data_IF_522844618334
#
_entry.id   IF_522844618334
#
_cell.length_a   1.000
_cell.length_b   1.000
_cell.length_c   1.000
_cell.angle_alpha   90.00
_cell.angle_beta   90.00
_cell.angle_gamma   90.00
#
_symmetry.space_group_name_H-M   'P 1'
#
loop_
_entity.id
_entity.type
_entity.pdbx_description
1 polymer ?
#
# COMPACT_ATOMS: atom_id res chain seq x y z
N UNK A 1 -2.43 3.65 36.14
CA UNK A 1 -2.95 4.95 36.53
C UNK A 1 -3.93 5.25 35.66
N UNK A 2 -3.84 6.49 36.88
CA UNK A 2 -5.30 7.37 36.43
C UNK A 2 -5.81 7.97 35.27
N UNK A 3 -7.00 7.98 34.83
CA UNK A 3 -8.20 8.54 33.98
C UNK A 3 -7.61 10.07 33.85
N UNK A 4 -6.64 10.60 33.28
CA UNK A 4 -7.08 12.24 33.09
C UNK A 4 -8.01 12.25 31.89
N UNK A 5 -9.26 12.15 32.55
CA UNK A 5 -10.15 12.91 31.95
C UNK A 5 -9.97 14.20 31.51
N UNK A 6 -9.27 14.61 30.61
CA UNK A 6 -8.79 16.19 30.34
C UNK A 6 -9.86 17.17 30.12
N UNK A 7 -10.38 17.84 30.90
CA UNK A 7 -11.17 19.27 30.98
C UNK A 7 -11.67 20.00 29.70
N UNK A 8 -11.72 19.34 28.85
CA UNK A 8 -12.47 19.95 27.83
C UNK A 8 -13.51 20.70 27.75
N UNK A 9 -14.18 20.20 28.51
CA UNK A 9 -15.55 21.18 28.90
C UNK A 9 -15.17 22.75 29.43
N UNK A 10 -13.95 22.92 30.24
CA UNK A 10 -13.71 24.04 30.75
C UNK A 10 -13.32 25.10 29.97
N UNK A 11 -12.78 25.16 28.99
CA UNK A 11 -12.46 25.93 28.05
C UNK A 11 -12.92 26.73 27.35
N UNK A 12 -13.97 26.49 26.78
CA UNK A 12 -14.78 27.69 25.71
C UNK A 12 -15.50 28.41 26.99
N UNK A 13 -15.85 28.07 28.35
CA UNK A 13 -16.40 28.63 29.18
C UNK A 13 -15.29 29.87 29.71
N UNK A 14 -13.73 29.80 29.71
CA UNK A 14 -12.95 30.48 30.63
C UNK A 14 -12.92 31.65 29.10
N UNK A 15 -12.81 31.70 27.82
CA UNK A 15 -13.06 32.18 27.05
C UNK A 15 -14.19 33.15 26.31
N UNK A 16 -15.17 32.55 26.91
CA UNK A 16 -16.14 33.04 27.07
C UNK A 16 -16.23 34.59 28.32
N UNK A 17 -15.68 34.04 29.67
CA UNK A 17 -15.51 34.36 30.64
C UNK A 17 -14.32 35.42 30.74
N UNK A 18 -13.40 35.44 29.59
CA UNK A 18 -12.39 36.68 29.52
C UNK A 18 -13.39 37.81 28.46
N UNK A 19 -13.96 37.35 27.87
CA UNK A 19 -14.42 38.29 26.87
C UNK A 19 -15.47 39.15 27.42
N UNK A 20 -16.49 38.46 28.45
CA UNK A 20 -16.89 39.11 29.36
C UNK A 20 -16.59 40.42 30.30
N UNK A 21 -14.90 39.52 31.04
CA UNK A 21 -14.28 40.42 31.69
C UNK A 21 -13.76 42.06 30.94
N UNK A 22 -13.43 41.42 29.25
CA UNK A 22 -12.54 42.46 28.54
C UNK A 22 -14.01 43.55 28.04
N UNK A 23 -14.94 43.09 28.14
CA UNK A 23 -16.49 44.08 28.08
C UNK A 23 -16.83 44.69 28.93
N UNK A 24 -16.71 44.31 30.17
CA UNK A 24 -16.64 44.99 31.20
C UNK A 24 -15.80 45.74 31.34
N UNK A 25 -14.45 45.91 31.77
CA UNK A 25 -13.65 46.81 31.92
C UNK A 25 -13.44 47.83 30.73
N UNK A 26 -14.24 47.77 29.73
CA UNK A 26 -14.57 48.93 28.19
C UNK A 26 -15.63 49.94 28.78
N UNK A 27 -16.21 49.15 28.96
CA UNK A 27 -17.83 49.78 29.47
C UNK A 27 -17.64 50.83 30.59
N UNK A 28 -16.79 50.18 31.59
CA UNK A 28 -16.56 51.02 33.02
C UNK A 28 -15.42 51.97 32.51
N UNK A 29 -14.38 51.52 31.58
CA UNK A 29 -13.76 53.22 31.42
C UNK A 29 -14.36 54.05 30.81
N UNK A 30 -15.24 53.35 29.84
CA UNK A 30 -16.58 54.40 28.80
C UNK A 30 -17.11 55.43 30.38
N UNK A 31 -17.54 54.70 31.00
CA UNK A 31 -18.60 55.49 31.79
C UNK A 31 -17.35 56.51 33.02
N UNK A 32 -16.63 55.97 33.17
CA UNK A 32 -15.27 56.63 34.27
C UNK A 32 -14.91 58.26 33.25
N UNK A 33 -14.78 57.29 31.82
CA UNK A 33 -14.04 59.15 31.45
C UNK A 33 -15.38 59.67 30.65
N UNK A 34 -16.78 59.46 30.90
CA UNK A 34 -17.70 60.36 30.52
C UNK A 34 -17.96 61.48 31.58
N UNK A 35 -17.89 60.58 32.97
CA UNK A 35 -18.11 61.34 34.11
C UNK A 35 -17.10 61.94 34.57
N UNK A 36 -15.80 61.67 34.18
CA UNK A 36 -14.34 62.96 34.00
C UNK A 36 -14.60 64.05 33.01
N UNK A 37 -15.76 64.18 31.86
CA UNK A 37 -15.75 64.82 31.33
C UNK A 37 -16.82 65.43 31.14
N UNK A 38 -17.86 65.69 32.45
CA UNK A 38 -19.33 65.84 33.36
C UNK A 38 -20.02 65.88 32.16
N UNK A 39 -19.71 64.70 31.10
CA UNK A 39 -20.70 64.65 30.09
C UNK A 39 -20.98 65.66 28.92
N UNK A 40 -20.14 66.62 28.97
CA UNK A 40 -19.68 67.47 27.43
C UNK A 40 -19.58 67.01 26.33
N UNK A 41 -18.54 65.73 26.33
CA UNK A 41 -18.15 65.13 25.12
C UNK A 41 -19.33 64.72 24.49
N UNK A 42 -19.20 65.04 22.99
CA UNK A 42 -20.26 64.23 22.16
C UNK A 42 -20.39 62.64 21.90
N UNK A 43 -19.02 62.44 21.90
CA UNK A 43 -18.28 61.12 21.35
C UNK A 43 -18.69 60.25 22.80
N UNK A 44 -18.62 60.60 23.69
CA UNK A 44 -18.92 60.18 25.01
C UNK A 44 -20.27 59.82 25.34
N UNK A 45 -21.34 61.00 24.90
CA UNK A 45 -22.62 60.67 24.57
C UNK A 45 -22.94 59.90 23.84
N UNK A 46 -22.61 59.13 22.53
CA UNK A 46 -23.19 58.07 21.76
C UNK A 46 -22.27 56.82 22.54
N UNK A 47 -21.15 56.83 23.24
CA UNK A 47 -20.64 55.64 23.38
C UNK A 47 -21.57 55.40 24.83
N UNK A 48 -22.17 56.22 25.33
CA UNK A 48 -22.91 55.47 26.61
C UNK A 48 -24.51 55.15 25.85
N UNK A 49 -24.87 55.54 24.97
CA UNK A 49 -26.13 55.05 24.56
C UNK A 49 -26.31 52.94 24.94
N UNK A 50 -27.58 52.57 25.55
CA UNK A 50 -27.39 51.45 25.47
C UNK A 50 -27.84 50.29 24.62
N UNK A 51 -28.18 50.95 23.74
CA UNK A 51 -27.55 49.89 21.91
C UNK A 51 -25.57 50.05 21.82
N UNK A 52 -24.96 51.09 21.61
CA UNK A 52 -24.22 50.99 21.90
C UNK A 52 -23.30 50.10 22.79
N UNK A 53 -23.60 50.62 24.08
CA UNK A 53 -23.12 49.14 25.18
C UNK A 53 -23.20 47.63 24.61
N UNK A 54 -24.84 47.78 24.52
CA UNK A 54 -25.10 46.44 24.00
C UNK A 54 -24.24 45.59 23.20
N UNK A 55 -23.66 46.56 21.86
CA UNK A 55 -23.45 46.20 20.80
C UNK A 55 -21.82 45.70 21.42
N UNK A 56 -21.09 46.42 22.23
CA UNK A 56 -19.96 45.79 23.06
C UNK A 56 -19.89 44.81 23.56
N UNK A 57 -21.21 44.71 24.25
CA UNK A 57 -21.31 43.38 25.18
C UNK A 57 -21.14 42.34 24.25
N UNK A 58 -22.26 42.23 23.27
CA UNK A 58 -22.00 41.27 22.24
C UNK A 58 -20.96 41.14 20.88
N UNK A 59 -20.06 42.05 20.67
CA UNK A 59 -19.30 41.95 19.91
C UNK A 59 -18.19 41.40 20.87
N UNK A 60 -17.37 41.50 21.86
CA UNK A 60 -16.99 41.21 22.82
C UNK A 60 -16.87 39.74 23.13
N UNK A 61 -18.30 39.59 23.01
CA UNK A 61 -18.15 37.62 23.54
C UNK A 61 -18.82 37.16 22.06
N UNK A 62 -19.01 37.20 21.36
CA UNK A 62 -19.23 36.60 20.04
C UNK A 62 -17.49 36.52 19.01
N UNK A 63 -16.88 37.66 18.89
CA UNK A 63 -15.89 37.32 18.21
C UNK A 63 -14.60 36.41 18.18
N UNK A 64 -14.70 36.08 19.74
CA UNK A 64 -13.64 35.28 20.57
C UNK A 64 -14.04 33.54 20.21
N UNK A 65 -15.54 33.86 20.67
CA UNK A 65 -16.07 32.41 20.36
C UNK A 65 -15.99 31.79 19.04
N UNK A 66 -16.87 32.94 18.28
CA UNK A 66 -16.17 32.44 16.91
C UNK A 66 -14.76 31.98 16.43
N UNK A 67 -14.06 32.88 16.41
CA UNK A 67 -12.55 32.40 16.19
C UNK A 67 -11.87 31.37 16.95
N UNK A 68 -12.86 30.90 18.05
CA UNK A 68 -12.20 29.51 18.61
C UNK A 68 -13.38 28.39 18.06
N UNK A 69 -14.26 29.03 17.52
CA UNK A 69 -15.21 27.75 16.89
C UNK A 69 -14.23 27.26 15.42
N UNK A 70 -13.49 28.17 14.55
CA UNK A 70 -13.02 28.24 13.39
C UNK A 70 -11.60 27.45 13.94
N UNK A 71 -11.18 27.60 15.18
CA UNK A 71 -9.84 27.10 15.41
C UNK A 71 -10.36 25.29 16.45
N UNK A 72 -11.20 25.43 16.81
CA UNK A 72 -11.31 23.47 17.06
C UNK A 72 -11.96 22.97 15.86
N UNK A 73 -12.49 23.60 14.79
CA UNK A 73 -12.82 22.80 13.51
C UNK A 73 -12.06 22.58 12.65
N UNK A 74 -11.03 23.39 12.30
CA UNK A 74 -9.58 23.08 11.83
C UNK A 74 -8.88 22.19 12.96
N UNK A 75 -9.13 21.95 14.05
CA UNK A 75 -8.14 21.30 14.49
C UNK A 75 -9.03 19.68 14.79
N UNK A 76 -10.02 19.93 14.77
CA UNK A 76 -11.04 18.57 14.69
C UNK A 76 -11.03 17.87 13.43
N UNK A 77 -10.64 18.92 12.24
CA UNK A 77 -10.66 18.36 10.71
C UNK A 77 -8.96 17.79 10.31
N UNK A 78 -8.22 18.38 11.10
CA UNK A 78 -6.49 17.42 11.08
C UNK A 78 -6.89 16.62 11.91
N UNK A 79 -7.46 16.06 12.54
CA UNK A 79 -7.39 15.00 13.64
C UNK A 79 -7.95 13.75 12.92
N UNK A 80 -9.23 14.36 12.61
CA UNK A 80 -10.23 13.20 11.71
C UNK A 80 -8.82 13.15 10.79
N UNK A 81 -8.45 13.94 9.66
CA UNK A 81 -7.75 13.34 8.90
C UNK A 81 -6.51 13.01 8.99
N UNK A 82 -5.46 12.78 10.21
CA UNK A 82 -4.37 12.15 10.72
C UNK A 82 -5.14 10.98 11.38
N UNK A 83 -6.30 11.17 11.88
CA UNK A 83 -6.81 9.63 12.45
C UNK A 83 -7.18 8.61 10.61
N UNK A 84 -7.46 9.20 9.81
CA UNK A 84 -7.83 8.05 8.76
C UNK A 84 -6.78 7.51 8.05
N UNK A 85 -5.53 9.03 7.73
CA UNK A 85 -4.77 8.56 7.17
C UNK A 85 -3.63 7.27 8.17
N UNK A 86 -3.74 7.39 9.36
CA UNK A 86 -3.11 6.34 10.12
C UNK A 86 -3.95 5.17 10.09
N UNK A 87 -5.11 5.03 10.32
CA UNK A 87 -5.97 4.02 9.37
C UNK A 87 -5.30 3.55 7.72
N UNK A 88 -5.68 4.25 7.16
CA UNK A 88 -4.84 4.25 5.75
C UNK A 88 -3.58 3.51 5.47
N UNK A 89 -2.41 4.02 6.57
CA UNK A 89 -0.99 3.63 6.94
C UNK A 89 -1.00 2.14 7.28
N UNK A 90 -1.88 2.02 8.31
CA UNK A 90 -1.99 0.96 9.26
C UNK A 90 -2.57 -0.02 8.10
N UNK A 91 -3.47 0.16 7.52
CA UNK A 91 -4.47 -0.89 6.53
C UNK A 91 -2.97 -1.24 5.33
N UNK A 92 -2.13 -0.63 4.75
CA UNK A 92 -1.16 -1.40 4.17
C UNK A 92 -0.03 -1.63 4.68
N UNK A 93 0.31 -1.33 5.98
CA UNK A 93 0.96 -1.80 6.65
C UNK A 93 1.30 -2.95 7.21
N UNK A 94 -0.08 -3.32 7.44
CA UNK A 94 -0.73 -4.76 7.47
C UNK A 94 -0.54 -5.92 6.47
N UNK A 95 -0.96 -5.07 4.71
CA UNK A 95 -0.86 -5.77 3.78
C UNK A 95 1.30 -5.99 3.43
N UNK A 96 1.88 -5.07 3.89
CA UNK A 96 3.03 -4.98 4.09
C UNK A 96 3.58 -6.44 4.72
N UNK A 97 3.56 -5.95 6.02
CA UNK A 97 3.74 -7.32 6.87
C UNK A 97 3.37 -8.68 6.62
N UNK A 98 2.28 -8.71 6.03
CA UNK A 98 1.91 -10.06 5.27
C UNK A 98 2.88 -10.70 4.12
N UNK A 99 3.23 -9.84 3.33
CA UNK A 99 4.23 -9.99 2.40
C UNK A 99 5.54 -9.96 2.89
N UNK A 100 5.84 -9.40 3.90
CA UNK A 100 7.45 -9.42 4.96
C UNK A 100 7.68 -11.24 5.51
N UNK A 101 6.40 -11.09 5.86
CA UNK A 101 6.27 -12.72 6.59
C UNK A 101 6.13 -13.60 5.51
N UNK A 102 5.66 -13.61 4.17
CA UNK A 102 5.77 -14.58 3.07
C UNK A 102 6.56 -14.82 2.41
N UNK A 103 8.29 -13.33 2.62
CA UNK A 103 9.09 -13.21 2.02
C UNK A 103 9.90 -14.08 3.26
N UNK A 104 10.21 -13.70 4.63
CA UNK A 104 10.72 -14.49 6.03
C UNK A 104 10.71 -16.12 5.85
N UNK A 105 9.57 -16.81 5.40
CA UNK A 105 9.30 -18.21 5.35
C UNK A 105 9.83 -18.72 4.47
N UNK A 106 10.42 -17.97 3.64
CA UNK A 106 11.29 -18.62 2.37
C UNK A 106 12.59 -18.36 2.15
N UNK A 107 13.32 -19.01 1.17
CA UNK A 107 15.06 -18.48 1.50
C UNK A 107 15.23 -17.75 0.28
N UNK A 108 14.31 -17.85 -0.69
CA UNK A 108 14.24 -17.14 -1.94
C UNK A 108 13.17 -15.70 -2.00
N UNK A 109 13.58 -14.73 -2.93
CA UNK A 109 12.62 -13.50 -3.43
C UNK A 109 11.73 -13.87 -4.86
N UNK A 110 10.87 -14.18 -4.68
CA UNK A 110 9.75 -14.44 -5.85
C UNK A 110 9.24 -13.24 -6.29
N UNK A 111 9.46 -12.84 -7.67
CA UNK A 111 8.80 -12.03 -8.38
C UNK A 111 7.46 -11.50 -7.98
N UNK A 112 6.49 -12.26 -7.85
CA UNK A 112 4.95 -12.04 -7.04
C UNK A 112 5.16 -11.05 -6.00
N UNK A 113 6.50 -11.27 -5.09
CA UNK A 113 6.41 -10.42 -3.96
C UNK A 113 6.84 -8.69 -4.16
N UNK A 114 8.01 -9.18 -5.33
CA UNK A 114 8.20 -7.72 -5.91
C UNK A 114 7.41 -6.91 -6.46
N UNK A 115 5.95 -7.33 -7.45
CA UNK A 115 4.99 -6.92 -7.39
C UNK A 115 3.96 -6.24 -6.49
N UNK A 116 3.95 -7.12 -5.40
CA UNK A 116 2.74 -7.05 -4.04
C UNK A 116 3.46 -5.58 -3.68
N UNK A 117 5.21 -5.53 -3.02
CA UNK A 117 5.79 -4.84 -2.33
C UNK A 117 5.67 -2.98 -3.41
N UNK A 118 6.11 -3.33 -4.57
CA UNK A 118 6.04 -2.07 -5.32
C UNK A 118 4.41 -1.64 -5.71
N UNK A 119 3.42 -2.82 -5.54
CA UNK A 119 1.98 -1.92 -5.30
C UNK A 119 1.53 -1.46 -4.06
N UNK A 120 1.57 -1.83 -3.27
CA UNK A 120 1.89 -1.71 -1.84
C UNK A 120 2.28 0.18 -1.74
N UNK A 121 3.55 -0.24 -1.37
CA UNK A 121 4.55 1.10 -1.78
C UNK A 121 4.14 2.44 -2.44
N UNK A 122 3.93 2.51 -3.42
CA UNK A 122 3.59 3.08 -4.67
C UNK A 122 2.07 3.43 -4.68
N UNK A 123 0.95 2.68 -4.21
CA UNK A 123 -0.36 3.26 -3.92
C UNK A 123 -0.02 3.57 -2.69
N UNK A 124 0.28 3.31 -1.46
CA UNK A 124 0.41 3.93 -0.37
C UNK A 124 0.98 5.81 -0.96
N UNK A 125 1.84 5.58 -1.29
CA UNK A 125 2.62 6.98 -1.63
C UNK A 125 2.18 7.91 -2.88
N UNK A 126 1.12 7.22 -3.66
CA UNK A 126 0.41 8.12 -4.45
C UNK A 126 -0.56 8.66 -3.81
N UNK A 127 -1.29 8.22 -3.05
CA UNK A 127 -2.73 8.45 -1.94
C UNK A 127 -2.00 9.46 -1.24
N UNK A 128 -0.77 9.49 -0.49
CA UNK A 128 -0.09 10.58 0.20
C UNK A 128 0.41 11.78 -0.32
N UNK A 129 0.51 11.61 -1.80
CA UNK A 129 1.08 12.54 -2.62
C UNK A 129 0.01 13.46 -3.15
N UNK A 130 -1.31 13.07 -2.99
CA UNK A 130 -2.34 13.70 -3.23
C UNK A 130 -3.00 13.89 -2.10
N UNK A 131 -2.66 13.76 -0.87
CA UNK A 131 -3.18 14.24 0.31
C UNK A 131 -2.03 15.22 1.04
N UNK A 132 -1.07 14.81 1.16
CA UNK A 132 0.11 15.81 1.96
C UNK A 132 0.31 17.02 1.85
N UNK A 133 0.40 17.34 0.73
CA UNK A 133 1.37 18.53 -0.26
C UNK A 133 1.22 19.66 0.44
N UNK A 134 -0.05 20.11 1.52
CA UNK A 134 -0.37 21.04 2.18
C UNK A 134 -0.62 21.27 3.90
N UNK A 135 0.02 19.88 4.45
CA UNK A 135 -0.91 19.48 5.73
C UNK A 135 0.26 19.13 6.63
N UNK A 136 1.43 18.64 6.20
CA UNK A 136 2.84 18.24 7.41
C UNK A 136 2.60 17.04 8.12
N UNK A 137 2.19 15.83 7.04
CA UNK A 137 1.79 15.05 8.19
C UNK A 137 2.81 14.03 7.71
N UNK A 138 3.74 14.00 8.93
CA UNK A 138 4.33 13.03 8.70
C UNK A 138 4.09 11.77 9.69
N UNK A 139 3.39 11.04 8.45
CA UNK A 139 3.36 9.07 8.85
C UNK A 139 3.71 8.65 7.43
N UNK A 140 4.10 7.53 7.32
CA UNK A 140 5.00 6.81 6.89
C UNK A 140 4.84 5.26 7.07
N UNK A 141 4.63 4.14 5.95
CA UNK A 141 4.48 3.02 6.00
C UNK A 141 6.04 2.78 7.00
N UNK A 142 5.60 1.35 7.51
CA UNK A 142 6.99 0.76 8.78
C UNK A 142 7.98 0.19 7.55
N UNK A 143 8.64 1.39 7.25
CA UNK A 143 10.01 0.83 6.48
C UNK A 143 11.29 0.12 7.19
N UNK A 144 11.39 0.47 8.48
CA UNK A 144 12.47 -0.38 9.23
C UNK A 144 11.89 -1.90 9.29
N UNK A 145 10.59 -2.08 9.44
CA UNK A 145 10.16 -3.48 9.59
C UNK A 145 10.73 -4.23 8.25
N UNK A 146 10.32 -3.36 6.99
CA UNK A 146 10.56 -3.84 6.04
C UNK A 146 11.45 -4.63 5.57
N UNK A 147 12.87 -3.38 6.01
CA UNK A 147 13.92 -3.75 5.40
C UNK A 147 15.16 -4.99 6.49
N UNK A 148 14.32 -4.51 7.80
CA UNK A 148 15.09 -5.43 8.96
C UNK A 148 14.95 -7.43 8.62
N UNK A 149 13.90 -7.29 7.60
CA UNK A 149 13.59 -8.66 7.10
C UNK A 149 14.49 -8.75 5.66
N UNK A 150 14.25 -7.77 4.90
CA UNK A 150 15.04 -8.53 3.09
C UNK A 150 16.19 -8.16 3.23
N UNK A 151 16.98 -7.14 3.99
CA UNK A 151 17.72 -6.68 4.37
C UNK A 151 19.00 -7.79 5.11
N UNK A 152 18.19 -8.44 5.62
CA UNK A 152 19.06 -9.12 6.77
C UNK A 152 18.78 -10.72 6.24
N UNK A 153 18.04 -11.07 4.92
CA UNK A 153 18.20 -12.40 4.44
C UNK A 153 19.39 -12.63 3.93
N UNK A 154 20.22 -13.69 4.24
CA UNK A 154 21.74 -14.51 3.62
C UNK A 154 21.76 -14.39 2.38
N UNK A 155 22.44 -13.93 1.71
CA UNK A 155 22.18 -13.85 0.42
C UNK A 155 22.85 -15.58 -0.30
N UNK A 156 22.26 -15.92 -1.08
CA UNK A 156 21.95 -17.01 -1.97
C UNK A 156 23.43 -17.40 -2.85
N UNK A 157 24.06 -18.36 -2.19
CA UNK A 157 25.55 -19.13 -3.26
C UNK A 157 26.93 -17.98 -2.33
N UNK A 158 27.40 -18.15 -3.55
CA UNK A 158 28.50 -17.63 -3.30
C UNK A 158 28.42 -15.79 -3.76
N UNK A 159 28.91 -15.05 -2.49
CA UNK A 159 28.17 -13.61 -2.77
C UNK A 159 29.33 -12.89 -3.92
N UNK A 160 30.54 -13.36 -3.74
CA UNK A 160 31.54 -12.75 -5.03
C UNK A 160 31.91 -13.90 -6.50
N UNK A 161 30.86 -14.57 -6.88
CA UNK A 161 30.50 -15.20 -7.93
C UNK A 161 29.18 -15.77 -8.07
N UNK A 162 28.46 -14.92 -8.25
CA UNK A 162 26.70 -15.19 -8.62
C UNK A 162 27.00 -16.20 -9.83
N UNK A 163 25.62 -17.02 -9.69
CA UNK A 163 25.47 -17.42 -11.57
C UNK A 163 23.81 -17.75 -11.26
N UNK A 164 23.11 -17.53 -12.39
CA UNK A 164 21.96 -17.69 -12.80
C UNK A 164 21.20 -17.42 -11.86
N UNK A 165 20.92 -18.44 -10.94
CA UNK A 165 19.64 -18.87 -10.14
C UNK A 165 20.23 -17.85 -8.96
N UNK A 166 21.40 -17.27 -8.59
CA UNK A 166 21.52 -15.99 -7.90
C UNK A 166 20.94 -14.65 -8.58
N UNK A 167 21.35 -14.20 -10.20
CA UNK A 167 20.72 -13.57 -10.37
C UNK A 167 19.45 -13.18 -10.38
N UNK A 168 18.63 -13.78 -10.69
CA UNK A 168 16.89 -13.52 -10.47
C UNK A 168 16.59 -13.10 -8.94
N UNK A 169 17.58 -13.61 -7.87
CA UNK A 169 17.60 -13.57 -6.60
C UNK A 169 17.94 -12.34 -6.48
N UNK A 170 19.40 -11.62 -6.72
CA UNK A 170 19.54 -10.20 -6.85
C UNK A 170 18.92 -8.85 -7.47
N UNK A 171 17.93 -9.92 -9.03
CA UNK A 171 17.29 -8.86 -9.08
C UNK A 171 16.05 -8.55 -8.66
N UNK A 172 15.58 -9.66 -7.91
CA UNK A 172 14.04 -9.51 -7.78
C UNK A 172 14.65 -8.60 -5.83
N UNK A 173 15.92 -8.76 -5.20
CA UNK A 173 16.17 -8.03 -3.99
C UNK A 173 15.73 -6.80 -4.57
N UNK A 174 16.50 -6.26 -5.51
CA UNK A 174 16.87 -4.96 -6.13
C UNK A 174 15.23 -4.34 -5.98
N UNK A 175 14.56 -4.54 -7.17
CA UNK A 175 13.29 -4.51 -7.44
C UNK A 175 12.25 -4.28 -6.20
N UNK A 176 12.46 -5.57 -5.33
CA UNK A 176 11.93 -5.07 -3.81
C UNK A 176 12.56 -4.12 -3.31
N UNK A 177 13.59 -3.43 -2.89
CA UNK A 177 14.56 -2.25 -2.32
C UNK A 177 14.42 -0.87 -2.85
N UNK A 178 14.07 -1.08 -4.00
CA UNK A 178 13.92 0.37 -4.99
C UNK A 178 13.16 0.77 -4.35
N UNK A 179 11.19 0.50 -4.60
CA UNK A 179 10.06 1.05 -4.16
C UNK A 179 10.08 2.05 -2.32
N UNK A 180 10.99 0.69 -2.05
CA UNK A 180 10.96 0.97 -0.12
C UNK A 180 11.94 2.21 0.15
N UNK A 181 13.51 2.13 -0.77
CA UNK A 181 14.18 3.45 -0.20
C UNK A 181 14.03 4.41 -1.00
N UNK A 182 12.96 4.67 -2.15
CA UNK A 182 12.21 5.89 -2.74
C UNK A 182 11.23 6.32 -1.63
N UNK A 183 11.22 5.27 -1.14
CA UNK A 183 9.39 5.72 -0.19
C UNK A 183 10.22 6.19 1.15
N UNK A 184 11.50 5.91 2.18
CA UNK A 184 12.23 6.13 2.67
C UNK A 184 12.73 7.93 2.54
N UNK A 185 13.31 7.72 1.12
CA UNK A 185 13.81 9.18 0.76
C UNK A 185 12.66 10.34 0.29
N UNK A 186 12.09 9.84 -0.17
CA UNK A 186 10.51 10.90 -0.05
C UNK A 186 9.72 11.31 1.41
N UNK A 187 10.43 10.30 2.16
CA UNK A 187 9.68 10.98 3.80
C UNK A 187 10.65 11.50 4.94
N UNK A 188 11.90 11.64 3.94
CA UNK A 188 13.29 12.11 5.08
C UNK A 188 13.88 11.03 5.56
N UNK A 189 13.20 10.48 6.08
CA UNK A 189 13.57 9.08 7.34
C UNK A 189 14.90 8.52 7.16
N UNK A 190 16.26 9.11 6.51
CA UNK A 190 17.08 8.40 5.33
C UNK A 190 18.05 7.71 7.57
N UNK A 191 17.42 8.13 8.36
CA UNK A 191 18.34 7.36 9.25
C UNK A 191 18.05 5.76 9.84
N UNK A 192 16.51 5.38 8.87
CA UNK A 192 16.41 4.18 8.90
C UNK A 192 17.32 2.95 8.10
N UNK A 193 18.46 3.56 7.57
CA UNK A 193 19.56 2.87 6.81
C UNK A 193 20.43 2.59 7.51
N UNK A 194 20.64 3.08 8.68
CA UNK A 194 21.64 2.61 9.78
C UNK A 194 21.35 1.76 11.05
N UNK A 195 19.73 1.41 10.83
CA UNK A 195 19.45 0.08 11.72
C UNK A 195 20.67 -0.91 11.44
N UNK A 196 20.83 -2.05 12.71
CA UNK A 196 22.27 -2.94 12.49
C UNK A 196 21.38 -4.13 11.98
N UNK A 197 20.03 -4.12 11.78
CA UNK A 197 19.59 -5.62 10.74
C UNK A 197 19.12 -5.03 9.60
N UNK A 198 19.57 -4.19 9.25
CA UNK A 198 19.59 -3.64 7.37
C UNK A 198 21.01 -3.88 7.07
N UNK A 199 21.26 -4.85 6.37
CA UNK A 199 23.01 -5.25 5.97
C UNK A 199 23.07 -5.21 4.79
N UNK A 200 22.55 -6.03 3.78
CA UNK A 200 22.21 -6.34 2.26
C UNK A 200 21.96 -5.33 1.30
N UNK A 201 22.37 -4.66 0.14
CA UNK A 201 22.10 -4.27 -1.00
C UNK A 201 22.69 -4.26 -1.65
N UNK A 202 21.87 -4.71 -2.98
CA UNK A 202 22.19 -5.23 -4.45
C UNK A 202 21.89 -4.33 -5.14
N UNK A 203 22.71 -4.20 -6.71
CA UNK A 203 22.12 -4.10 -7.52
C UNK A 203 20.97 -2.34 -7.53
N UNK A 204 21.43 -1.73 -6.53
CA UNK A 204 20.90 -0.25 -6.55
C UNK A 204 22.18 0.84 -6.77
N UNK A 205 21.47 2.14 -7.33
CA UNK A 205 21.80 3.46 -8.18
C UNK A 205 21.98 4.33 -6.81
N UNK A 206 23.06 4.37 -6.27
CA UNK A 206 22.71 5.16 -4.81
C UNK A 206 23.17 6.71 -5.52
N UNK A 207 22.68 8.13 -5.08
CA UNK A 207 23.46 9.19 -5.51
C UNK A 207 22.45 9.56 -6.71
N UNK A 208 21.51 9.29 -7.51
CA UNK A 208 20.66 8.97 -8.27
C UNK A 208 19.73 9.97 -7.91
N UNK A 209 18.76 10.76 -8.71
CA UNK A 209 17.92 12.04 -8.15
C UNK A 209 16.77 11.31 -7.07
N UNK A 210 16.25 10.53 -7.20
CA UNK A 210 15.28 9.59 -6.37
C UNK A 210 16.47 8.95 -5.47
N UNK A 211 17.61 8.73 -5.04
CA UNK A 211 18.37 7.54 -3.71
C UNK A 211 19.27 8.55 -3.67
N UNK A 212 19.54 9.98 -3.83
CA UNK A 212 20.56 11.19 -3.45
C UNK A 212 20.48 11.33 -2.12
N UNK A 213 20.47 10.19 -0.73
CA UNK A 213 20.86 10.21 0.54
C UNK A 213 22.32 10.44 1.24
N UNK A 214 21.76 11.79 1.94
CA UNK A 214 22.87 12.42 2.86
C UNK A 214 22.95 12.17 4.01
N UNK A 215 24.98 12.50 4.63
CA UNK A 215 24.85 12.21 5.86
C UNK A 215 23.90 11.18 7.04
N UNK A 216 24.07 10.03 6.12
CA UNK A 216 23.45 8.54 6.78
C UNK A 216 25.28 8.29 6.93
N UNK A 217 25.44 7.42 8.16
CA UNK A 217 26.31 6.44 8.83
C UNK A 217 26.22 5.18 8.48
N UNK A 218 26.73 4.40 7.64
CA UNK A 218 26.82 3.14 7.54
C UNK A 218 27.27 2.34 8.41
N UNK A 219 27.31 1.48 8.73
CA UNK A 219 28.10 0.58 9.64
C UNK A 219 27.49 -1.16 9.00
N UNK A 220 28.89 -1.63 9.13
CA UNK A 220 28.86 -3.20 9.04
C UNK A 220 27.75 -3.77 7.91
N UNK A 221 28.12 -2.56 6.60
CA UNK A 221 27.05 -3.11 5.76
C UNK A 221 27.78 -3.55 4.58
N UNK A 222 27.22 -4.31 3.75
CA UNK A 222 27.38 -4.85 2.27
C UNK A 222 26.91 -4.54 0.90
N UNK A 223 27.77 -3.99 0.31
CA UNK A 223 26.99 -3.63 -1.27
C UNK A 223 27.58 -4.64 -2.44
N UNK A 224 26.24 -4.96 -3.14
CA UNK A 224 26.83 -5.96 -4.02
C UNK A 224 26.37 -5.35 -5.53
N UNK A 225 27.02 -5.51 -6.36
CA UNK A 225 26.74 -4.75 -7.47
C UNK A 225 25.96 -3.56 -8.03
N UNK A 226 26.38 -2.44 -6.82
CA UNK A 226 25.98 -1.24 -6.59
C UNK A 226 26.60 -0.61 -7.38
N UNK A 227 25.97 0.45 -8.06
CA UNK A 227 26.30 1.75 -8.61
C UNK A 227 26.71 3.06 -7.56
N UNK A 228 27.63 3.89 -7.29
CA UNK A 228 27.46 4.86 -6.47
C UNK A 228 28.47 6.24 -7.43
N UNK A 229 27.75 7.28 -7.03
CA UNK A 229 28.23 8.46 -7.43
C UNK A 229 29.25 8.96 -6.61
N UNK A 230 30.07 9.64 -7.00
CA UNK A 230 31.14 10.24 -6.08
C UNK A 230 30.79 11.26 -4.92
N UNK A 231 29.49 12.10 -5.40
CA UNK A 231 28.87 12.56 -4.44
C UNK A 231 28.22 12.08 -3.17
N UNK A 232 27.54 11.04 -3.63
CA UNK A 232 26.92 10.00 -2.27
C UNK A 232 28.09 9.44 -1.54
N UNK A 233 29.47 8.99 -2.00
CA UNK A 233 30.67 8.85 -1.24
C UNK A 233 31.21 10.08 -0.38
N UNK A 234 31.06 11.06 -0.95
CA UNK A 234 31.20 12.22 -0.01
C UNK A 234 30.58 13.00 0.72
N UNK A 235 29.21 12.76 0.45
CA UNK A 235 28.17 12.87 1.37
C UNK A 235 27.94 12.11 2.64
N UNK A 236 28.34 10.81 2.57
CA UNK A 236 28.11 9.67 3.61
C UNK A 236 29.18 9.16 4.08
N UNK A 237 29.20 8.38 5.12
CA UNK A 237 30.27 7.71 5.97
C UNK A 237 29.94 6.23 5.77
N UNK A 238 31.34 5.43 5.67
CA UNK A 238 30.80 4.17 5.71
C UNK A 238 32.15 3.35 6.33
N UNK A 239 31.49 2.68 7.65
CA UNK A 239 32.55 2.16 8.69
C UNK A 239 32.44 0.40 8.57
N UNK A 240 33.44 -0.08 8.43
CA UNK A 240 33.26 -1.71 8.18
C UNK A 240 32.36 -1.95 7.79
N UNK A 241 32.37 -1.57 5.99
CA UNK A 241 31.82 -1.70 4.65
C UNK A 241 32.23 -2.60 4.18
N UNK A 242 31.31 -3.33 3.17
CA UNK A 242 31.76 -4.21 2.48
C UNK A 242 31.57 -3.98 0.60
N UNK A 243 32.32 -3.71 -0.39
CA UNK A 243 31.59 -3.34 -1.65
C UNK A 243 32.29 -4.83 -2.69
N UNK A 244 31.49 -4.88 -3.00
CA UNK A 244 31.58 -6.46 -4.08
C UNK A 244 31.00 -6.51 -5.27
N UNK A 245 32.07 -5.92 -6.23
CA UNK A 245 31.58 -5.83 -7.57
C UNK A 245 30.85 -4.61 -8.01
N UNK A 246 31.23 -3.17 -7.30
CA UNK A 246 30.31 -2.01 -7.37
C UNK A 246 31.50 -1.39 -7.89
N UNK A 247 30.77 0.20 -8.81
CA UNK A 247 31.87 0.35 -9.46
C UNK A 247 30.41 2.37 -9.06
N UNK A 248 31.75 3.14 -9.87
CA UNK A 248 31.65 4.33 -10.24
C UNK A 248 31.60 4.99 -11.49
N UNK A 249 29.93 5.31 -12.22
CA UNK A 249 30.21 5.42 -14.00
C UNK A 249 31.26 6.70 -14.43
N UNK A 250 30.94 7.75 -13.54
CA UNK A 250 31.83 8.51 -14.02
C UNK A 250 33.19 8.42 -13.27
N UNK A 251 33.69 7.66 -12.55
CA UNK A 251 34.86 7.45 -11.89
C UNK A 251 34.62 8.07 -10.21
N UNK A 252 35.82 8.79 -10.10
CA UNK A 252 35.89 8.73 -8.34
C UNK A 252 37.79 9.76 -8.98
N UNK A 253 37.52 11.42 -8.33
CA UNK A 253 38.63 12.23 -9.09
C UNK A 253 38.85 13.09 -7.91
N UNK A 254 38.23 12.53 -6.27
CA UNK A 254 38.53 13.20 -5.11
C UNK A 254 39.43 12.09 -4.25
N UNK A 255 40.47 12.27 -3.83
CA UNK A 255 41.00 11.77 -3.21
C UNK A 255 40.25 11.19 -1.57
N UNK A 256 39.59 11.57 -1.38
CA UNK A 256 39.02 11.25 -0.19
C UNK A 256 37.66 10.33 -0.86
N UNK A 257 36.80 10.33 -1.65
CA UNK A 257 35.84 9.56 -1.82
C UNK A 257 36.60 8.32 -2.52
N UNK A 258 37.89 8.01 -2.85
CA UNK A 258 38.68 7.00 -2.99
C UNK A 258 39.24 6.31 -1.95
N UNK A 259 39.50 6.94 -0.55
CA UNK A 259 39.84 6.79 0.55
C UNK A 259 39.08 6.20 1.36
N UNK A 260 37.48 7.52 1.29
CA UNK A 260 36.41 6.53 2.02
C UNK A 260 35.97 4.93 1.23
N UNK A 261 36.09 4.95 0.49
CA UNK A 261 35.94 3.38 -0.10
C UNK A 261 37.24 2.01 -0.42
N UNK A 262 38.28 2.76 -0.22
CA UNK A 262 39.33 1.90 0.21
C UNK A 262 40.06 1.41 1.57
N UNK A 263 39.27 2.21 2.15
CA UNK A 263 39.69 1.38 3.66
C UNK A 263 38.53 0.26 4.20
N UNK A 264 37.58 0.37 3.16
CA UNK A 264 36.33 -1.12 3.34
C UNK A 264 37.15 -2.27 2.08
N UNK A 265 36.04 -3.09 2.36
CA UNK A 265 36.66 -4.84 1.80
C UNK A 265 36.34 -4.21 1.11
N UNK A 266 37.31 -4.87 -0.42
CA UNK A 266 36.29 -4.44 -1.92
C UNK A 266 36.80 -6.03 -2.65
N UNK A 267 36.16 -6.52 -2.97
CA UNK A 267 36.28 -7.76 -3.98
C UNK A 267 35.73 -7.70 -5.09
N UNK A 268 36.75 -7.54 -6.63
CA UNK A 268 36.14 -7.14 -7.80
C UNK A 268 35.97 -8.57 -8.37
N UNK A 269 35.62 -8.90 -9.15
CA UNK A 269 36.23 -10.18 -10.21
C UNK A 269 36.07 -9.83 -11.48
N UNK A 270 37.20 -9.97 -12.38
CA UNK A 270 37.65 -9.46 -13.55
C UNK A 270 36.89 -10.55 -14.31
N UNK A 271 36.22 -10.34 -15.65
CA UNK A 271 36.75 -11.45 -16.98
C UNK A 271 37.04 -9.86 -17.90
N UNK A 272 37.68 -10.07 -19.28
CA UNK A 272 38.57 -9.23 -20.34
C UNK A 272 37.62 -8.93 -21.43
N UNK A 273 38.17 -7.46 -21.73
CA UNK A 273 38.02 -7.12 -22.98
C UNK A 273 36.72 -6.27 -23.45
N UNK A 274 36.44 -4.79 -23.71
CA UNK A 274 37.20 -4.10 -24.27
C UNK A 274 37.52 -2.67 -23.92
N UNK A 275 38.82 -2.09 -23.76
CA UNK A 275 38.96 -0.49 -23.79
C UNK A 275 39.24 0.23 -22.16
N UNK A 276 39.71 0.71 -21.82
CA UNK A 276 39.63 2.00 -21.04
C UNK A 276 39.11 2.37 -19.64
N UNK A 277 39.48 1.17 -19.08
CA UNK A 277 38.89 1.54 -17.37
C UNK A 277 39.82 0.86 -16.82
N UNK A 278 41.50 1.22 -16.68
CA UNK A 278 42.46 0.74 -15.91
C UNK A 278 42.79 1.44 -15.17
N UNK A 279 43.24 1.30 -13.51
CA UNK A 279 43.14 0.44 -13.28
C UNK A 279 43.77 0.83 -11.93
N UNK A 280 43.22 0.35 -10.42
CA UNK A 280 44.01 0.07 -9.20
C UNK A 280 42.99 -0.21 -8.03
N UNK A 281 42.57 -1.82 -7.22
CA UNK A 281 42.33 -2.05 -6.01
C UNK A 281 42.69 -3.24 -5.62
N UNK A 282 44.20 -4.00 -6.45
CA UNK A 282 45.04 -5.12 -5.05
C UNK A 282 44.36 -6.17 -5.28
N UNK A 283 45.13 -7.03 -5.73
CA UNK A 283 44.97 -8.39 -5.97
C UNK A 283 45.64 -9.15 -4.56
N UNK A 284 45.09 -9.90 -4.47
CA UNK A 284 45.55 -11.92 -4.28
C UNK A 284 44.17 -12.67 -3.86
N UNK A 285 44.22 -13.89 -4.67
CA UNK A 285 43.19 -14.95 -3.93
C UNK A 285 43.52 -16.58 -4.47
N UNK A 286 43.64 -16.59 -5.33
CA UNK A 286 44.34 -18.45 -6.17
C UNK A 286 42.88 -19.06 -6.60
N UNK A 287 43.11 -19.95 -7.00
CA UNK A 287 41.98 -20.96 -8.08
C UNK A 287 41.89 -22.09 -7.14
N UNK A 288 40.34 -22.65 -7.91
CA UNK A 288 40.25 -24.21 -8.60
C UNK A 288 38.62 -23.82 -8.89
N UNK A 289 38.55 -25.02 -9.68
CA UNK A 289 37.66 -25.21 -10.27
C UNK A 289 36.26 -26.10 -10.53
N UNK A 290 35.19 -26.13 -11.10
CA UNK A 290 33.85 -27.33 -11.19
C UNK A 290 32.78 -26.82 -12.28
N UNK A 291 33.05 -27.57 -13.44
CA UNK A 291 31.81 -27.58 -13.94
C UNK A 291 30.75 -29.20 -14.02
N UNK A 292 29.30 -28.82 -13.42
CA UNK A 292 28.44 -30.28 -13.75
C UNK A 292 27.41 -29.60 -14.08
N UNK A 293 26.65 -30.45 -14.59
CA UNK A 293 25.07 -30.41 -15.52
C UNK A 293 24.30 -31.37 -15.63
N UNK A 294 22.77 -31.39 -15.31
CA UNK A 294 21.53 -31.76 -15.69
C UNK A 294 20.46 -31.65 -15.96
N UNK A 295 19.74 -32.28 -16.90
CA UNK A 295 18.32 -32.28 -17.65
C UNK A 295 17.35 -32.36 -17.52
N UNK A 296 16.15 -32.01 -17.79
CA UNK A 296 14.87 -32.81 -18.09
C UNK A 296 14.36 -33.46 -16.80
N UNK A 297 12.80 -33.69 -16.63
CA UNK A 297 11.23 -33.64 -16.92
C UNK A 297 10.46 -33.73 -16.34
N UNK A 298 8.80 -34.55 -16.68
CA UNK A 298 7.76 -33.56 -17.02
C UNK A 298 6.56 -33.97 -16.31
N UNK A 299 5.14 -33.98 -16.63
CA UNK A 299 4.43 -33.43 -17.67
C UNK A 299 3.10 -32.34 -17.16
N UNK A 300 2.45 -31.78 -18.18
CA UNK A 300 0.85 -31.76 -18.85
C UNK A 300 -0.18 -32.52 -18.16
N UNK A 301 -1.31 -31.92 -17.67
CA UNK A 301 -2.75 -31.55 -17.66
C UNK A 301 -3.35 -30.65 -18.71
N UNK A 302 -4.47 -30.41 -19.76
CA UNK A 302 -4.63 -29.14 -20.73
C UNK A 302 -6.23 -29.01 -19.48
N UNK A 303 -6.60 -27.60 -19.34
CA UNK A 303 -7.66 -27.36 -19.19
C UNK A 303 -8.57 -26.57 -20.12
N UNK A 304 -9.91 -26.96 -20.48
CA UNK A 304 -10.98 -26.10 -21.42
C UNK A 304 -11.19 -25.03 -20.73
N UNK A 305 -11.18 -23.93 -21.82
CA UNK A 305 -10.87 -22.08 -20.84
C UNK A 305 -11.16 -22.36 -19.24
N UNK A 306 -9.97 -21.13 -19.48
CA UNK A 306 -9.03 -21.00 -18.23
C UNK A 306 -10.17 -19.83 -17.19
N UNK A 307 -11.12 -20.59 -16.72
CA UNK A 307 -12.05 -19.52 -15.94
C UNK A 307 -11.49 -19.87 -14.91
N UNK A 308 -11.43 -18.27 -13.98
CA UNK A 308 -10.46 -18.20 -12.92
C UNK A 308 -11.59 -17.22 -11.39
N UNK A 309 -11.56 -17.85 -10.55
CA UNK A 309 -12.03 -16.70 -8.85
C UNK A 309 -10.44 -16.36 -8.77
N UNK A 310 -10.19 -14.85 -9.59
CA UNK A 310 -9.40 -13.66 -9.36
C UNK A 310 -9.06 -13.64 -7.91
N UNK A 311 -9.87 -13.26 -7.05
CA UNK A 311 -9.39 -12.93 -5.99
C UNK A 311 -8.56 -14.12 -5.06
N UNK A 312 -8.77 -15.28 -5.26
CA UNK A 312 -8.32 -16.27 -4.51
C UNK A 312 -7.28 -17.46 -5.07
N UNK A 313 -7.20 -16.87 -7.06
CA UNK A 313 -6.77 -17.59 -7.95
C UNK A 313 -7.25 -19.47 -7.93
N UNK A 314 -8.22 -19.68 -7.97
CA UNK A 314 -8.66 -20.81 -7.52
C UNK A 314 -8.84 -21.07 -9.62
N UNK A 315 -8.45 -21.70 -10.01
CA UNK A 315 -8.73 -22.21 -11.37
C UNK A 315 -9.91 -23.35 -11.38
N UNK A 316 -11.22 -23.10 -11.85
CA UNK A 316 -12.64 -23.79 -11.88
C UNK A 316 -12.80 -25.09 -12.34
N UNK A 317 -11.86 -25.45 -13.77
CA UNK A 317 -11.73 -26.61 -14.11
C UNK A 317 -11.25 -27.64 -12.98
N UNK A 318 -10.70 -27.21 -11.71
CA UNK A 318 -10.89 -28.19 -10.68
C UNK A 318 -12.19 -28.82 -10.06
N UNK A 319 -12.98 -27.91 -10.33
CA UNK A 319 -14.56 -28.64 -9.88
C UNK A 319 -15.54 -29.29 -11.22
N UNK A 320 -16.48 -29.58 -10.69
CA UNK A 320 -17.37 -30.21 -11.71
C UNK A 320 -18.37 -29.27 -12.40
N UNK A 321 -18.23 -27.83 -12.60
CA UNK A 321 -19.21 -27.13 -13.25
C UNK A 321 -19.41 -26.80 -14.93
N UNK A 322 -20.46 -26.21 -14.92
CA UNK A 322 -20.45 -26.34 -16.33
C UNK A 322 -20.90 -24.85 -16.80
N UNK A 323 -19.81 -24.32 -17.40
CA UNK A 323 -20.21 -22.74 -18.26
C UNK A 323 -20.73 -23.09 -20.18
N UNK A 324 -21.44 -21.84 -19.60
CA UNK A 324 -22.07 -21.58 -21.10
C UNK A 324 -22.62 -20.30 -21.25
N UNK A 325 -21.92 -19.57 -22.74
CA UNK A 325 -22.34 -18.48 -23.27
C UNK A 325 -23.82 -18.50 -23.70
N UNK A 326 -24.87 -17.23 -23.01
CA UNK A 326 -26.15 -17.70 -23.38
C UNK A 326 -26.50 -15.77 -24.27
N UNK A 327 -26.70 -15.91 -25.39
CA UNK A 327 -27.06 -14.69 -25.97
C UNK A 327 -28.34 -13.73 -25.78
N UNK A 328 -28.10 -12.95 -25.61
CA UNK A 328 -29.07 -11.70 -25.14
C UNK A 328 -30.28 -12.30 -25.81
N UNK A 329 -30.23 -11.71 -27.43
CA UNK A 329 -31.61 -12.24 -28.36
C UNK A 329 -32.26 -13.72 -27.87
N UNK A 330 -31.86 -14.49 -26.89
CA UNK A 330 -32.86 -15.65 -26.72
C UNK A 330 -33.43 -15.48 -25.37
N UNK A 331 -33.21 -14.52 -24.74
CA UNK A 331 -33.71 -14.12 -23.46
C UNK A 331 -35.07 -13.22 -23.73
N UNK A 332 -36.13 -14.32 -23.18
CA UNK A 332 -37.46 -13.44 -23.06
C UNK A 332 -37.88 -12.50 -22.01
N UNK A 333 -37.56 -11.27 -21.70
CA UNK A 333 -36.94 -10.32 -20.87
C UNK A 333 -36.83 -10.65 -19.81
N UNK A 334 -36.80 -12.18 -19.19
CA UNK A 334 -35.67 -11.95 -18.12
C UNK A 334 -34.90 -13.33 -18.12
N UNK A 335 -33.55 -13.23 -17.70
CA UNK A 335 -32.31 -14.22 -17.84
C UNK A 335 -32.63 -15.15 -16.96
N UNK A 336 -33.18 -14.91 -15.63
CA UNK A 336 -33.55 -15.76 -14.78
C UNK A 336 -34.82 -16.85 -14.98
N UNK A 337 -36.01 -16.81 -15.70
CA UNK A 337 -36.50 -17.65 -15.91
C UNK A 337 -36.18 -18.09 -17.35
N UNK A 338 -35.45 -17.60 -18.39
CA UNK A 338 -34.22 -18.08 -19.05
C UNK A 338 -33.85 -19.82 -18.71
N UNK A 339 -32.72 -19.24 -17.51
CA UNK A 339 -31.63 -20.22 -17.36
C UNK A 339 -32.44 -21.13 -16.24
N UNK A 340 -33.38 -20.63 -15.91
CA UNK A 340 -34.15 -22.08 -15.56
C UNK A 340 -35.01 -22.59 -16.17
N UNK A 341 -35.52 -22.66 -17.31
CA UNK A 341 -36.04 -23.44 -18.16
C UNK A 341 -35.25 -24.37 -19.14
N UNK A 342 -33.98 -23.42 -19.28
CA UNK A 342 -32.51 -24.23 -19.57
C UNK A 342 -32.08 -25.72 -19.20
N UNK A 343 -32.45 -25.30 -17.98
CA UNK A 343 -32.01 -26.68 -16.70
C UNK A 343 -32.93 -27.72 -16.83
N UNK A 344 -34.64 -27.16 -16.73
CA UNK A 344 -35.54 -28.15 -17.37
C UNK A 344 -35.35 -28.90 -18.24
N UNK A 345 -34.77 -28.74 -19.32
CA UNK A 345 -34.90 -29.47 -20.21
C UNK A 345 -33.73 -30.53 -20.62
N UNK A 346 -33.27 -30.70 -19.33
CA UNK A 346 -32.21 -31.63 -19.10
C UNK A 346 -33.21 -33.03 -18.84
N UNK A 347 -32.54 -34.41 -19.58
CA UNK A 347 -33.19 -35.53 -19.61
C UNK A 347 -33.17 -36.21 -17.65
N UNK A 348 -33.89 -35.42 -17.05
CA UNK A 348 -34.04 -36.50 -15.76
C UNK A 348 -35.40 -35.59 -14.86
N UNK A 349 -36.39 -36.35 -15.32
CA UNK A 349 -37.76 -36.08 -14.48
C UNK A 349 -38.06 -35.60 -12.61
N UNK A 350 -37.00 -34.55 -12.04
CA UNK A 350 -37.51 -33.62 -11.23
C UNK A 350 -38.33 -32.03 -11.64
N UNK A 351 -39.46 -32.18 -11.29
CA UNK A 351 -39.99 -30.62 -11.01
C UNK A 351 -39.17 -29.65 -10.29
N UNK A 352 -37.57 -29.69 -11.09
CA UNK A 352 -36.91 -27.93 -10.94
C UNK A 352 -37.60 -26.67 -10.41
N UNK A 353 -38.38 -26.50 -9.36
CA UNK A 353 -39.18 -25.12 -8.95
C UNK A 353 -38.16 -24.21 -9.04
N UNK A 354 -38.28 -23.27 -8.85
CA UNK A 354 -37.80 -22.26 -8.91
C UNK A 354 -37.17 -21.67 -7.60
N UNK A 355 -37.66 -22.44 -6.65
CA UNK A 355 -36.96 -22.32 -5.22
C UNK A 355 -35.82 -23.39 -4.99
N UNK A 356 -35.37 -24.24 -5.89
CA UNK A 356 -34.53 -24.89 -5.90
C UNK A 356 -32.95 -24.22 -6.64
N UNK A 357 -33.08 -23.56 -6.94
CA UNK A 357 -31.91 -22.48 -7.78
C UNK A 357 -31.68 -21.45 -6.93
N UNK A 358 -30.36 -21.42 -7.06
CA UNK A 358 -29.81 -19.71 -6.38
C UNK A 358 -28.84 -19.27 -7.53
N UNK A 359 -29.67 -18.34 -7.93
CA UNK A 359 -29.55 -17.35 -9.18
C UNK A 359 -28.69 -16.21 -8.99
N UNK A 360 -26.97 -15.77 -9.37
CA UNK A 360 -26.52 -14.86 -8.82
C UNK A 360 -26.32 -13.65 -9.84
N UNK A 361 -26.30 -12.71 -10.25
CA UNK A 361 -26.04 -12.00 -11.61
C UNK A 361 -25.84 -10.74 -11.21
N UNK A 362 -24.41 -10.56 -12.24
CA UNK A 362 -23.39 -9.22 -12.01
C UNK A 362 -23.41 -8.82 -13.33
N UNK A 363 -23.03 -7.96 -13.41
CA UNK A 363 -22.26 -6.97 -14.52
C UNK A 363 -20.79 -7.78 -15.08
N UNK A 364 -20.54 -7.36 -16.63
CA UNK A 364 -19.30 -7.67 -16.93
C UNK A 364 -18.97 -6.20 -16.57
N UNK A 365 -16.93 -6.17 -15.65
CA UNK A 365 -16.27 -5.03 -15.31
C UNK A 365 -15.25 -5.04 -16.03
N UNK A 366 -15.01 -5.81 -17.06
CA UNK A 366 -13.76 -6.04 -18.11
C UNK A 366 -13.23 -4.20 -19.19
N UNK A 367 -13.18 -3.56 -18.46
CA UNK A 367 -11.92 -2.39 -18.42
C UNK A 367 -11.14 -2.54 -18.92
N UNK A 368 -10.18 -3.99 -18.39
CA UNK A 368 -9.30 -4.83 -18.54
C UNK A 368 -8.23 -5.21 -19.46
N UNK A 369 -7.58 -4.91 -20.57
CA UNK A 369 -6.71 -5.93 -21.84
C UNK A 369 -7.84 -6.30 -22.83
N UNK A 370 -6.93 -6.60 -24.15
CA UNK A 370 -7.60 -7.40 -24.86
C UNK A 370 -7.92 -8.80 -24.79
N UNK A 371 -7.30 -9.29 -23.66
CA UNK A 371 -6.85 -10.37 -23.23
C UNK A 371 -8.23 -11.10 -22.20
N UNK A 372 -8.65 -10.68 -21.66
CA UNK A 372 -9.75 -10.51 -20.89
C UNK A 372 -10.84 -10.47 -21.34
N UNK A 373 -11.79 -11.33 -21.87
CA UNK A 373 -13.44 -11.21 -22.53
C UNK A 373 -14.17 -10.75 -21.34
N UNK A 374 -14.03 -11.16 -19.80
CA UNK A 374 -15.05 -11.07 -19.37
C UNK A 374 -14.65 -11.10 -17.50
N UNK A 375 -14.94 -10.17 -16.94
CA UNK A 375 -14.61 -10.03 -15.30
C UNK A 375 -16.28 -9.60 -14.63
N UNK A 376 -16.77 -10.58 -13.47
CA UNK A 376 -17.63 -10.81 -12.91
C UNK A 376 -17.51 -11.05 -11.76
N UNK A 377 -17.69 -9.86 -10.46
CA UNK A 377 -18.31 -10.07 -8.92
C UNK A 377 -19.34 -10.36 -8.69
N UNK A 378 -18.88 -11.30 -7.86
CA UNK A 378 -20.93 -11.83 -7.14
C UNK A 378 -20.17 -11.81 -4.89
N UNK A 379 -21.54 -11.76 -4.92
CA UNK A 379 -21.41 -12.23 -3.05
C UNK A 379 -22.61 -13.22 -2.76
N UNK A 380 -22.44 -13.75 -1.92
CA UNK A 380 -23.31 -14.96 -1.10
C UNK A 380 -22.65 -14.64 0.36
N UNK A 381 -23.80 -14.70 1.28
CA UNK A 381 -23.82 -15.09 2.90
C UNK A 381 -23.62 -16.31 3.45
N UNK A 382 -22.75 -16.80 3.90
CA UNK A 382 -22.10 -18.18 4.54
C UNK A 382 -23.38 -18.49 4.81
N UNK A 383 -24.09 -17.94 5.81
CA UNK A 383 -25.19 -18.50 6.48
C UNK A 383 -26.66 -18.69 5.86
N UNK A 384 -26.39 -17.59 4.82
CA UNK A 384 -27.56 -17.65 4.00
C UNK A 384 -26.93 -19.47 2.82
N UNK A 385 -25.97 -19.93 2.90
CA UNK A 385 -25.48 -21.12 1.96
C UNK A 385 -25.91 -22.22 2.88
N UNK A 386 -25.35 -22.05 4.21
CA UNK A 386 -25.38 -23.58 5.32
C UNK A 386 -26.73 -23.60 5.78
N UNK A 387 -27.54 -22.74 5.54
CA UNK A 387 -28.76 -23.15 6.42
C UNK A 387 -29.79 -23.59 5.23
N UNK A 388 -29.52 -23.13 4.10
CA UNK A 388 -30.55 -23.54 2.78
C UNK A 388 -29.65 -24.83 1.77
N UNK A 389 -30.20 -25.39 2.55
CA UNK A 389 -30.43 -27.43 1.84
C UNK A 389 -31.40 -27.58 1.15
N UNK A 390 -32.21 -26.10 0.31
CA UNK A 390 -32.98 -27.13 -0.51
C UNK A 390 -32.38 -26.45 -2.15
N UNK A 391 -31.47 -25.73 -2.09
CA UNK A 391 -30.49 -25.28 -3.24
C UNK A 391 -30.01 -26.38 -3.86
N UNK A 392 -30.27 -27.25 -5.17
CA UNK A 392 -30.06 -28.04 -5.95
C UNK A 392 -28.80 -27.85 -6.67
N UNK A 393 -28.87 -26.41 -7.20
CA UNK A 393 -27.84 -25.78 -8.43
C UNK A 393 -27.67 -24.43 -7.83
N UNK A 394 -26.49 -23.72 -7.96
CA UNK A 394 -25.77 -22.41 -7.74
C UNK A 394 -25.45 -21.72 -9.23
N UNK A 395 -25.86 -20.72 -9.73
CA UNK A 395 -25.72 -20.46 -10.67
C UNK A 395 -25.13 -18.69 -10.79
N UNK A 396 -24.28 -18.44 -11.80
CA UNK A 396 -23.27 -16.87 -11.32
C UNK A 396 -23.63 -16.74 -13.01
N UNK A 397 -24.21 -15.75 -12.94
CA UNK A 397 -24.28 -15.49 -14.66
C UNK A 397 -23.46 -13.43 -15.07
N UNK A 398 -22.31 -13.10 -15.23
CA UNK A 398 -22.06 -12.01 -15.67
C UNK A 398 -22.27 -11.45 -16.88
N UNK A 399 -23.28 -10.67 -16.74
CA UNK A 399 -23.95 -9.57 -17.62
C UNK A 399 -23.37 -8.93 -18.65
N UNK A 400 -23.11 -9.20 -20.05
CA UNK A 400 -22.19 -7.99 -20.77
C UNK A 400 -22.64 -8.04 -21.77
N UNK A 401 -23.16 -7.12 -22.80
CA UNK A 401 -23.49 -6.05 -24.00
C UNK A 401 -24.59 -7.43 -24.59
N UNK A 402 -23.70 -8.49 -25.15
CA UNK A 402 -24.53 -8.86 -26.46
C UNK A 402 -24.95 -10.23 -25.55
N UNK A 403 -24.54 -10.75 -24.48
CA UNK A 403 -24.52 -12.42 -24.21
C UNK A 403 -24.60 -12.28 -22.42
N UNK A 404 -24.76 -13.12 -22.12
CA UNK A 404 -24.37 -13.64 -20.20
C UNK A 404 -23.75 -14.97 -20.55
N UNK A 405 -22.61 -14.72 -19.92
CA UNK A 405 -21.46 -15.61 -19.58
C UNK A 405 -21.97 -16.25 -18.12
N UNK A 406 -22.00 -17.88 -18.15
CA UNK A 406 -22.41 -18.64 -17.01
C UNK A 406 -22.48 -19.58 -16.41
N UNK A 407 -21.92 -19.90 -15.38
CA UNK A 407 -20.88 -20.56 -14.69
C UNK A 407 -22.48 -21.11 -13.77
N UNK A 408 -22.49 -22.35 -13.52
CA UNK A 408 -23.46 -23.32 -12.68
C UNK A 408 -22.62 -24.78 -12.13
N UNK A 409 -22.83 -24.50 -10.72
CA UNK A 409 -22.81 -25.68 -9.85
C UNK A 409 -23.85 -26.42 -9.63
N UNK A 410 -23.28 -27.93 -9.18
CA UNK A 410 -24.49 -28.89 -8.07
C UNK A 410 -23.63 -28.49 -6.78
N UNK A 411 -24.60 -28.81 -5.96
CA UNK A 411 -24.86 -28.09 -4.85
C UNK A 411 -23.67 -28.59 -3.63
N UNK A 412 -23.30 -29.80 -4.02
CA UNK A 412 -22.29 -30.59 -3.57
C UNK A 412 -20.70 -30.18 -3.97
N UNK A 413 -21.25 -30.30 -5.12
CA UNK A 413 -19.31 -29.50 -5.96
C UNK A 413 -19.18 -28.33 -5.71
N UNK A 414 -20.25 -27.28 -5.68
CA UNK A 414 -20.31 -25.76 -4.49
C UNK A 414 -19.87 -25.57 -3.48
N UNK A 415 -20.48 -27.03 -2.60
CA UNK A 415 -19.48 -26.68 -1.32
C UNK A 415 -18.15 -27.49 -1.27
N UNK A 416 -17.52 -27.65 -1.94
CA UNK A 416 -16.41 -28.47 -2.29
C UNK A 416 -15.71 -27.27 -2.76
N UNK A 417 -16.03 -26.57 -4.20
CA UNK A 417 -15.18 -24.99 -4.31
C UNK A 417 -15.07 -24.23 -3.20
N UNK A 418 -16.30 -23.75 -1.78
CA UNK A 418 -16.64 -23.51 -1.16
C UNK A 418 -15.24 -23.75 0.10
N UNK A 419 -14.67 -24.63 0.25
CA UNK A 419 -14.08 -24.75 0.92
C UNK A 419 -12.42 -24.31 0.65
N UNK A 420 -12.83 -24.00 -0.75
CA UNK A 420 -10.90 -23.70 -0.99
C UNK A 420 -11.43 -22.04 -1.29
N UNK A 421 -12.10 -21.30 -0.74
CA UNK A 421 -13.33 -20.19 -0.53
C UNK A 421 -12.88 -19.53 0.54
N UNK A 422 -12.32 -18.09 0.90
CA UNK A 422 -12.14 -17.13 2.00
C UNK A 422 -13.73 -17.11 2.38
N UNK A 423 -13.95 -16.37 3.71
CA UNK A 423 -15.44 -15.74 4.01
C UNK A 423 -14.89 -14.54 4.46
N UNK A 424 -14.94 -13.43 4.16
CA UNK A 424 -15.40 -11.83 4.48
C UNK A 424 -15.73 -11.72 6.55
N UNK A 425 -14.91 -10.79 6.85
CA UNK A 425 -15.56 -10.23 8.11
C UNK A 425 -17.04 -9.81 8.19
N UNK A 426 -18.02 -9.91 7.43
CA UNK A 426 -19.02 -9.39 7.16
C UNK A 426 -19.85 -10.97 7.01
N UNK A 427 -19.26 -11.77 7.01
CA UNK A 427 -20.05 -13.60 6.55
C UNK A 427 -19.98 -13.63 5.15
N UNK A 428 -19.86 -13.21 4.26
CA UNK A 428 -20.08 -13.68 2.92
C UNK A 428 -18.94 -14.11 2.42
N UNK A 429 -18.42 -14.83 1.55
CA UNK A 429 -18.42 -15.63 0.08
C UNK A 429 -18.05 -14.76 -0.82
N UNK A 430 -17.36 -14.01 -1.65
CA UNK A 430 -17.02 -13.09 -2.90
C UNK A 430 -16.54 -13.62 -4.00
N UNK A 431 -17.24 -13.68 -4.62
CA UNK A 431 -16.29 -14.67 -6.33
C UNK A 431 -15.88 -13.32 -7.52
N UNK A 432 -15.04 -13.69 -7.83
CA UNK A 432 -14.67 -13.24 -8.80
C UNK A 432 -14.43 -13.73 -10.24
N UNK A 433 -15.23 -14.14 -10.86
CA UNK A 433 -15.00 -14.66 -11.69
C UNK A 433 -14.82 -14.23 -13.33
N UNK A 434 -13.99 -14.92 -13.97
CA UNK A 434 -13.21 -13.88 -15.09
C UNK A 434 -12.56 -15.37 -16.12
N UNK A 435 -12.84 -14.84 -16.97
CA UNK A 435 -11.96 -15.96 -18.26
C UNK A 435 -10.62 -15.72 -18.72
N UNK A 436 -9.17 -15.50 -17.59
CA UNK A 436 -7.98 -15.06 -17.72
C UNK A 436 -7.18 -16.15 -18.09
N UNK A 437 -6.37 -16.22 -19.37
CA UNK A 437 -5.27 -16.51 -19.49
C UNK A 437 -4.14 -15.85 -18.89
N UNK A 438 -3.02 -16.94 -18.28
CA UNK A 438 -1.87 -16.52 -17.53
C UNK A 438 -0.95 -17.50 -18.19
#
# INVERSE_FOLDING_TARGET
MHNKKGNKEKWPFGIMITGICLAAIIIIAILVLHSRTNGENEILKVLVQGEVITGIAITFTTIPTWIYSINERKRSETRLITENAMEIVKHYDQQLSEVVEDISSREEFRLIDVWRMDYIITTCNQLFNKWGADREINISLNYPHVLSVICNKKYLGNINSPGGLQDEWKDNLAKILIPTLKGIYKTEKSEILQDENVKYFSLIEFGTQELDFKKIKFKNKVFVECTVTERFVLDNDFVNCEFINCYAPDGLENPESIKKLGNNSNESTNDNDSSEGLAMLVDKGNTDSGRYSVQTTNENAACPENIIDNREKIYLCKYKCIYKDVDNNKINNDIKAYLISELCKGNGKEKLGTNNIKISISRNYSNYSEQQKWNGWHSLFKNKIEYANHFKYYIFAVKDTDKHFVIIFEAEEFKEFLKAKTVDKSGKYNFYFSNWLF
#
